data_IF_524397481562
#
_entry.id   IF_524397481562
#
_cell.length_a   1.000
_cell.length_b   1.000
_cell.length_c   1.000
_cell.angle_alpha   90.00
_cell.angle_beta   90.00
_cell.angle_gamma   90.00
#
_symmetry.space_group_name_H-M   'P 1'
#
loop_
_entity.id
_entity.type
_entity.pdbx_description
1 polymer ?
#
# COMPACT_ATOMS: atom_id res chain seq x y z
N UNK A 1 -10.11 -22.25 -86.74
CA UNK A 1 -11.39 -21.16 -87.39
C UNK A 1 -12.63 -21.77 -86.60
N UNK A 2 -13.03 -21.63 -86.21
CA UNK A 2 -13.82 -20.03 -85.48
C UNK A 2 -14.85 -20.95 -84.58
N UNK A 3 -14.83 -19.93 -83.43
CA UNK A 3 -15.87 -20.36 -82.04
C UNK A 3 -17.11 -20.81 -82.56
N UNK A 4 -16.90 -22.20 -81.94
CA UNK A 4 -18.25 -22.68 -81.23
C UNK A 4 -18.70 -22.52 -80.69
N UNK A 5 -19.86 -21.59 -80.30
CA UNK A 5 -20.72 -21.28 -78.97
C UNK A 5 -21.26 -22.95 -78.42
N UNK A 6 -21.38 -22.91 -77.57
CA UNK A 6 -21.69 -24.00 -76.53
C UNK A 6 -23.45 -23.60 -76.26
N UNK A 7 -24.22 -24.70 -76.56
CA UNK A 7 -25.57 -24.71 -76.33
C UNK A 7 -26.21 -24.66 -74.74
N UNK A 8 -26.12 -23.91 -74.12
CA UNK A 8 -26.45 -24.29 -72.81
C UNK A 8 -27.74 -24.93 -73.15
N UNK A 9 -27.83 -25.89 -72.37
CA UNK A 9 -29.35 -27.39 -72.31
C UNK A 9 -30.30 -26.10 -71.51
N UNK A 10 -31.43 -25.96 -72.23
CA UNK A 10 -32.57 -25.60 -71.19
C UNK A 10 -32.77 -26.27 -70.41
N UNK A 11 -32.65 -26.40 -69.18
CA UNK A 11 -33.38 -27.36 -68.13
C UNK A 11 -35.22 -27.21 -68.53
N UNK A 12 -35.29 -28.19 -68.23
CA UNK A 12 -36.79 -28.83 -68.38
C UNK A 12 -37.60 -28.07 -66.49
N UNK A 13 -38.92 -27.62 -66.79
CA UNK A 13 -39.87 -27.15 -66.01
C UNK A 13 -39.76 -28.38 -64.72
N UNK A 14 -39.17 -29.23 -65.07
CA UNK A 14 -39.65 -30.29 -64.24
C UNK A 14 -38.24 -30.69 -63.59
N UNK A 15 -37.13 -30.61 -64.16
CA UNK A 15 -35.56 -30.65 -63.74
C UNK A 15 -35.59 -29.79 -62.62
N UNK A 16 -35.66 -28.37 -63.41
CA UNK A 16 -36.09 -26.95 -61.93
C UNK A 16 -36.71 -27.66 -60.71
N UNK A 17 -38.07 -27.97 -60.97
CA UNK A 17 -38.69 -28.04 -59.84
C UNK A 17 -38.12 -29.37 -58.29
N UNK A 18 -37.74 -30.10 -59.50
CA UNK A 18 -36.95 -31.19 -58.72
C UNK A 18 -35.49 -30.59 -58.21
N UNK A 19 -34.78 -29.74 -58.20
CA UNK A 19 -33.79 -29.47 -57.83
C UNK A 19 -33.99 -28.25 -56.70
N UNK A 20 -34.90 -27.73 -57.11
CA UNK A 20 -35.74 -26.57 -55.94
C UNK A 20 -36.53 -27.25 -54.63
N UNK A 21 -36.87 -28.66 -55.08
CA UNK A 21 -37.28 -29.74 -53.94
C UNK A 21 -36.12 -30.33 -53.19
N UNK A 22 -35.01 -30.80 -54.00
CA UNK A 22 -34.06 -31.58 -53.18
C UNK A 22 -33.22 -30.43 -52.51
N UNK A 23 -33.36 -29.03 -52.73
CA UNK A 23 -32.38 -28.22 -52.30
C UNK A 23 -33.40 -27.86 -50.87
N UNK A 24 -34.78 -27.83 -50.86
CA UNK A 24 -35.84 -27.64 -49.74
C UNK A 24 -35.10 -28.54 -49.13
N UNK A 25 -35.56 -29.62 -49.64
CA UNK A 25 -35.36 -31.21 -48.14
C UNK A 25 -33.97 -31.04 -47.77
N UNK A 26 -32.99 -30.69 -48.77
CA UNK A 26 -30.92 -31.14 -48.14
C UNK A 26 -31.60 -28.98 -46.84
N UNK A 27 -32.06 -27.99 -46.82
CA UNK A 27 -32.17 -27.15 -46.54
C UNK A 27 -32.95 -27.89 -45.20
N UNK A 28 -34.34 -28.43 -45.37
CA UNK A 28 -34.94 -28.71 -44.14
C UNK A 28 -34.05 -29.86 -43.24
N UNK A 29 -33.34 -30.65 -43.93
CA UNK A 29 -32.38 -31.64 -43.32
C UNK A 29 -31.47 -30.98 -41.91
N UNK A 30 -30.64 -29.93 -43.15
CA UNK A 30 -29.47 -28.87 -42.42
C UNK A 30 -30.28 -28.58 -40.73
N UNK A 31 -31.57 -27.58 -41.38
CA UNK A 31 -32.15 -27.28 -40.19
C UNK A 31 -32.39 -27.91 -38.97
N UNK A 32 -32.85 -28.89 -39.34
CA UNK A 32 -33.57 -30.57 -38.35
C UNK A 32 -32.11 -30.48 -37.94
N UNK A 33 -30.69 -30.85 -38.49
CA UNK A 33 -29.77 -31.35 -38.11
C UNK A 33 -29.11 -30.40 -36.79
N UNK A 34 -28.97 -29.22 -37.64
CA UNK A 34 -28.86 -28.05 -36.51
C UNK A 34 -30.14 -27.63 -35.25
N UNK A 35 -30.77 -27.91 -35.01
CA UNK A 35 -31.87 -27.97 -34.01
C UNK A 35 -31.64 -29.32 -33.16
N UNK A 36 -30.98 -30.73 -33.85
CA UNK A 36 -30.97 -31.32 -32.88
C UNK A 36 -28.98 -31.71 -32.54
N UNK A 37 -28.53 -30.72 -33.11
CA UNK A 37 -26.98 -30.46 -32.34
C UNK A 37 -27.56 -29.30 -31.28
N UNK A 38 -27.76 -28.46 -31.69
CA UNK A 38 -28.79 -27.54 -30.42
C UNK A 38 -28.77 -27.94 -28.92
N UNK A 39 -30.03 -28.73 -29.63
CA UNK A 39 -30.61 -29.70 -28.02
C UNK A 39 -29.58 -30.54 -27.26
N UNK A 40 -28.54 -30.80 -28.29
CA UNK A 40 -27.87 -31.61 -27.93
C UNK A 40 -26.88 -31.25 -26.96
N UNK A 41 -26.47 -29.73 -27.54
CA UNK A 41 -25.45 -28.98 -27.39
C UNK A 41 -26.03 -28.41 -25.78
N UNK A 42 -27.49 -28.21 -25.59
CA UNK A 42 -27.88 -27.51 -24.67
C UNK A 42 -28.21 -28.48 -23.64
N UNK A 43 -28.28 -29.74 -24.10
CA UNK A 43 -28.48 -30.58 -22.96
C UNK A 43 -27.13 -31.55 -21.94
N UNK A 44 -25.86 -30.70 -22.85
CA UNK A 44 -24.54 -31.57 -22.82
C UNK A 44 -23.71 -30.30 -21.55
N UNK A 45 -24.57 -28.64 -22.19
CA UNK A 45 -24.21 -28.02 -21.05
C UNK A 45 -25.14 -28.15 -20.07
N UNK A 46 -26.27 -28.53 -19.59
CA UNK A 46 -27.33 -28.45 -18.50
C UNK A 46 -26.63 -29.89 -17.74
N UNK A 47 -26.56 -30.53 -17.98
CA UNK A 47 -25.84 -31.83 -17.40
C UNK A 47 -23.95 -31.53 -16.97
N UNK A 48 -23.78 -31.01 -17.53
CA UNK A 48 -22.18 -30.15 -17.34
C UNK A 48 -22.50 -28.69 -16.18
N UNK A 49 -23.32 -28.37 -15.99
CA UNK A 49 -23.75 -27.72 -14.66
C UNK A 49 -24.25 -28.47 -13.94
N UNK A 50 -25.32 -29.28 -13.70
CA UNK A 50 -25.35 -30.27 -13.27
C UNK A 50 -24.33 -30.78 -12.27
N UNK A 51 -23.16 -31.61 -12.85
CA UNK A 51 -22.14 -32.09 -12.52
C UNK A 51 -21.56 -31.21 -11.73
N UNK A 52 -21.14 -29.71 -12.22
CA UNK A 52 -20.25 -29.30 -11.45
C UNK A 52 -21.56 -28.68 -10.20
N UNK A 53 -22.34 -28.18 -9.98
CA UNK A 53 -22.87 -28.20 -8.91
C UNK A 53 -23.00 -29.37 -7.56
N UNK A 54 -23.03 -30.50 -7.91
CA UNK A 54 -23.32 -32.18 -7.36
C UNK A 54 -21.91 -31.48 -6.87
N UNK A 55 -20.78 -31.32 -7.76
CA UNK A 55 -19.59 -31.16 -7.04
C UNK A 55 -19.17 -30.78 -6.34
N UNK A 56 -19.99 -28.93 -6.03
CA UNK A 56 -19.93 -27.98 -5.85
C UNK A 56 -20.40 -28.07 -3.89
N UNK A 57 -21.60 -28.68 -4.02
CA UNK A 57 -22.03 -29.02 -3.00
C UNK A 57 -21.57 -30.39 -2.01
N UNK A 58 -20.94 -31.28 -2.82
CA UNK A 58 -19.84 -32.12 -2.27
C UNK A 58 -18.93 -31.19 -1.24
N UNK A 59 -17.53 -30.32 -1.91
CA UNK A 59 -17.03 -29.34 -1.63
C UNK A 59 -17.72 -28.97 -0.28
N UNK A 60 -18.77 -28.10 -0.19
CA UNK A 60 -19.21 -27.64 0.83
C UNK A 60 -19.68 -28.37 2.12
N UNK A 61 -20.33 -29.16 1.76
CA UNK A 61 -20.16 -30.22 2.76
C UNK A 61 -18.87 -30.92 3.65
N UNK A 62 -17.90 -31.20 2.54
CA UNK A 62 -16.31 -31.73 3.14
C UNK A 62 -16.25 -30.00 4.14
N UNK A 63 -16.43 -28.57 3.41
CA UNK A 63 -15.68 -27.52 3.85
C UNK A 63 -16.62 -27.01 5.57
N UNK A 64 -17.66 -27.67 5.43
CA UNK A 64 -18.59 -27.42 6.77
C UNK A 64 -18.54 -28.36 7.93
N UNK A 65 -17.94 -29.98 7.47
CA UNK A 65 -16.83 -30.73 8.64
C UNK A 65 -16.03 -29.87 8.92
N UNK A 66 -14.74 -30.25 8.41
CA UNK A 66 -13.82 -29.25 8.76
C UNK A 66 -13.46 -27.87 9.33
N UNK A 67 -14.69 -27.00 9.36
CA UNK A 67 -14.55 -25.62 9.42
C UNK A 67 -14.22 -25.15 10.57
N UNK A 68 -14.75 -26.32 11.69
CA UNK A 68 -14.66 -26.07 13.30
C UNK A 68 -13.38 -26.26 13.98
N UNK A 69 -12.72 -27.56 13.15
CA UNK A 69 -11.65 -28.11 13.43
C UNK A 69 -10.35 -26.63 12.93
N UNK A 70 -11.03 -26.35 11.40
CA UNK A 70 -9.58 -25.28 10.65
C UNK A 70 -9.99 -23.97 11.63
N UNK A 71 -11.09 -23.81 12.35
CA UNK A 71 -11.61 -22.26 12.86
C UNK A 71 -10.27 -22.58 14.71
N UNK A 72 -10.24 -23.66 15.22
CA UNK A 72 -10.04 -24.00 16.19
C UNK A 72 -8.19 -23.95 16.24
N UNK A 73 -7.82 -24.65 14.89
CA UNK A 73 -6.66 -24.66 14.94
C UNK A 73 -5.85 -23.09 14.47
N UNK A 74 -6.72 -22.25 13.65
CA UNK A 74 -6.17 -21.15 13.44
C UNK A 74 -6.13 -20.09 14.57
N UNK A 75 -7.79 -20.54 15.59
CA UNK A 75 -7.60 -20.03 16.56
C UNK A 75 -6.19 -19.65 17.79
N UNK A 76 -5.44 -20.97 18.16
CA UNK A 76 -4.10 -21.13 18.83
C UNK A 76 -3.50 -20.72 18.14
N UNK A 77 -3.17 -20.56 16.63
CA UNK A 77 -1.98 -20.22 15.79
C UNK A 77 -2.22 -18.72 15.69
N UNK A 78 -3.41 -18.11 16.39
CA UNK A 78 -3.17 -16.88 16.59
C UNK A 78 -2.99 -16.03 17.94
N UNK A 79 -2.80 -17.09 18.73
CA UNK A 79 -2.67 -16.89 20.06
C UNK A 79 -0.75 -16.11 20.17
N UNK A 80 -0.45 -16.06 18.94
CA UNK A 80 0.75 -15.40 19.08
C UNK A 80 0.71 -13.59 18.88
N UNK A 81 -0.42 -13.04 18.63
CA UNK A 81 -0.88 -11.82 18.26
C UNK A 81 -1.02 -11.42 19.90
N UNK A 82 -1.55 -11.83 21.05
CA UNK A 82 -1.72 -11.45 22.22
C UNK A 82 -0.71 -11.79 22.71
N UNK A 83 -0.08 -12.68 22.69
CA UNK A 83 2.08 -12.92 23.56
C UNK A 83 3.00 -12.07 22.99
N UNK A 84 2.74 -11.84 21.24
CA UNK A 84 3.74 -10.72 21.29
C UNK A 84 3.16 -9.18 21.69
N UNK A 85 1.75 -8.40 22.03
CA UNK A 85 1.51 -7.69 22.65
C UNK A 85 2.07 -7.91 24.22
N UNK A 86 2.03 -8.75 24.93
CA UNK A 86 2.68 -8.93 26.27
C UNK A 86 3.58 -9.22 26.09
N UNK A 87 4.57 -9.36 25.63
CA UNK A 87 5.94 -9.13 25.48
C UNK A 87 6.40 -7.83 25.18
N UNK A 88 5.78 -6.93 24.51
CA UNK A 88 5.95 -5.20 24.09
C UNK A 88 5.62 -4.69 25.51
N UNK A 89 4.57 -4.93 25.77
CA UNK A 89 4.48 -4.96 27.55
C UNK A 89 5.38 -4.63 28.48
N UNK A 90 5.76 -6.08 28.33
CA UNK A 90 6.94 -6.42 29.56
C UNK A 90 7.98 -5.64 29.32
N UNK A 91 8.17 -5.14 27.75
CA UNK A 91 9.75 -4.64 27.27
C UNK A 91 9.76 -3.47 27.99
N UNK A 92 8.62 -2.93 27.87
CA UNK A 92 8.15 -1.23 28.20
C UNK A 92 8.75 -0.71 29.32
N UNK A 93 7.89 -2.21 30.31
CA UNK A 93 7.85 -2.51 31.95
C UNK A 93 9.35 -2.54 32.21
N UNK A 94 9.62 -3.00 31.73
CA UNK A 94 11.49 -3.77 32.18
C UNK A 94 12.51 -2.53 31.69
N UNK A 95 12.02 -1.32 30.18
CA UNK A 95 13.09 0.08 29.76
C UNK A 95 12.64 0.90 31.20
N UNK A 96 11.54 0.87 31.82
CA UNK A 96 10.85 1.68 32.78
C UNK A 96 11.84 1.58 34.32
N UNK A 97 11.85 0.56 34.12
CA UNK A 97 12.24 -0.25 35.55
C UNK A 97 13.43 0.04 35.52
N UNK A 98 14.91 -0.14 34.17
CA UNK A 98 15.59 -0.10 34.15
C UNK A 98 16.20 1.27 33.92
N UNK A 99 15.30 2.09 33.67
CA UNK A 99 15.87 3.49 33.78
C UNK A 99 15.38 4.11 34.90
N UNK A 100 14.47 4.03 35.86
CA UNK A 100 14.33 3.75 37.60
C UNK A 100 15.44 3.57 38.65
N UNK A 101 16.37 2.33 37.80
CA UNK A 101 17.37 1.96 38.30
C UNK A 101 18.47 2.92 38.44
N UNK A 102 18.81 3.37 36.74
CA UNK A 102 20.03 3.97 36.51
C UNK A 102 19.78 5.06 36.93
N UNK A 103 18.95 6.07 37.43
CA UNK A 103 19.32 7.21 38.56
C UNK A 103 19.93 8.59 37.77
N UNK A 104 20.12 8.77 36.83
CA UNK A 104 21.17 9.45 35.83
C UNK A 104 20.48 10.77 35.87
N UNK A 105 19.53 10.95 36.20
CA UNK A 105 18.60 12.18 35.89
C UNK A 105 18.30 12.82 34.61
N UNK A 106 18.62 11.64 33.21
CA UNK A 106 17.37 11.83 32.14
C UNK A 106 16.04 11.35 32.33
N UNK A 107 14.85 12.40 31.24
CA UNK A 107 13.70 12.38 31.61
C UNK A 107 13.10 10.95 30.77
N UNK A 108 11.86 10.17 31.54
CA UNK A 108 11.14 9.18 30.46
C UNK A 108 10.96 10.09 29.16
N UNK A 109 11.03 9.50 28.04
CA UNK A 109 10.22 10.28 26.86
C UNK A 109 8.81 9.74 27.04
N UNK A 110 8.48 9.08 27.83
CA UNK A 110 6.81 8.52 27.59
C UNK A 110 6.10 9.54 29.05
N UNK A 111 6.66 10.54 29.54
CA UNK A 111 6.28 11.50 30.56
C UNK A 111 5.91 12.76 30.27
N UNK A 112 5.17 13.11 29.62
CA UNK A 112 5.18 14.85 29.01
C UNK A 112 5.38 15.20 29.91
N UNK A 113 5.56 15.62 31.30
CA UNK A 113 6.02 15.93 32.03
C UNK A 113 7.61 16.52 32.58
N UNK A 114 7.97 15.22 32.72
CA UNK A 114 9.56 14.99 32.62
C UNK A 114 10.37 15.82 31.91
N UNK A 115 9.71 15.07 30.33
CA UNK A 115 10.46 15.92 29.34
C UNK A 115 10.16 17.18 28.85
N UNK A 116 9.52 17.80 29.05
CA UNK A 116 8.94 19.45 29.61
C UNK A 116 10.15 19.86 30.38
N UNK A 117 10.15 19.81 31.43
CA UNK A 117 10.96 19.52 32.80
C UNK A 117 12.56 19.90 31.75
N UNK A 118 12.95 18.82 31.31
CA UNK A 118 14.54 18.51 31.03
C UNK A 118 14.38 19.54 29.64
N UNK A 119 13.27 19.60 28.94
CA UNK A 119 13.50 20.98 28.26
C UNK A 119 13.72 21.85 28.15
N UNK A 120 12.53 22.05 29.72
CA UNK A 120 13.13 23.59 30.12
C UNK A 120 14.56 23.49 30.79
N UNK A 121 15.09 23.09 31.42
CA UNK A 121 16.19 22.97 31.51
C UNK A 121 17.54 22.69 31.16
N UNK A 122 17.54 22.23 29.65
CA UNK A 122 17.98 22.35 28.71
C UNK A 122 18.33 23.54 28.39
N UNK A 123 17.10 24.24 27.86
CA UNK A 123 17.34 25.42 27.37
C UNK A 123 17.86 26.62 28.38
N UNK A 124 17.89 26.19 29.57
CA UNK A 124 18.43 27.28 30.48
C UNK A 124 20.22 26.58 30.98
N UNK A 125 20.54 25.35 30.33
CA UNK A 125 21.84 24.68 30.25
C UNK A 125 22.58 25.64 28.42
N UNK A 126 23.15 26.74 28.58
CA UNK A 126 24.04 27.54 27.87
C UNK A 126 25.46 26.63 28.01
N UNK A 127 25.85 25.13 27.06
CA UNK A 127 27.18 24.82 26.57
C UNK A 127 27.85 25.60 26.25
N UNK A 128 27.80 27.19 25.81
CA UNK A 128 29.36 27.67 25.47
C UNK A 128 30.04 28.32 26.49
N UNK A 129 31.31 28.70 26.31
CA UNK A 129 32.03 29.67 27.34
C UNK A 129 31.49 30.62 27.78
N UNK A 130 31.01 30.80 29.26
CA UNK A 130 30.41 31.81 30.23
C UNK A 130 30.86 33.37 29.16
N UNK A 131 32.10 33.13 28.79
CA UNK A 131 32.40 34.46 28.56
C UNK A 131 31.78 34.99 26.69
N UNK A 132 31.74 34.11 26.17
CA UNK A 132 31.35 33.87 24.61
C UNK A 132 29.84 34.26 24.76
N UNK A 133 29.02 33.94 25.61
CA UNK A 133 27.76 33.93 25.72
C UNK A 133 27.94 34.95 26.15
N UNK A 134 28.16 36.09 27.33
CA UNK A 134 28.32 37.41 27.63
C UNK A 134 28.68 38.00 26.68
N UNK A 135 29.75 37.76 25.92
CA UNK A 135 29.39 38.82 24.91
C UNK A 135 28.64 38.80 23.72
N UNK A 136 28.06 37.82 23.65
CA UNK A 136 27.08 37.51 22.38
C UNK A 136 25.75 38.66 22.82
N UNK A 137 25.36 38.12 24.20
CA UNK A 137 24.57 38.68 24.62
C UNK A 137 24.25 40.22 25.27
N UNK A 138 25.47 40.68 25.59
CA UNK A 138 26.06 42.18 25.31
C UNK A 138 25.99 43.02 23.71
N UNK A 139 26.13 42.33 23.26
CA UNK A 139 25.72 42.75 21.77
C UNK A 139 24.52 42.77 21.50
N UNK A 140 23.62 41.76 21.36
CA UNK A 140 22.02 41.42 21.43
C UNK A 140 21.29 42.34 22.37
N UNK A 141 21.33 42.64 23.83
CA UNK A 141 21.31 42.96 24.82
C UNK A 141 21.49 44.84 24.05
N UNK A 142 22.81 45.25 23.46
CA UNK A 142 22.93 46.62 23.20
C UNK A 142 22.16 46.69 22.02
N UNK A 143 21.70 45.65 20.85
CA UNK A 143 20.87 45.96 19.91
C UNK A 143 19.27 46.20 20.05
N UNK A 144 18.63 45.69 21.43
CA UNK A 144 18.00 45.01 22.06
C UNK A 144 17.08 46.75 22.44
N UNK A 145 18.15 47.13 23.21
CA UNK A 145 18.49 48.43 24.30
C UNK A 145 18.47 49.56 23.33
N UNK A 146 19.23 49.95 21.98
CA UNK A 146 19.67 51.06 21.06
C UNK A 146 18.47 51.28 20.13
N UNK A 147 17.48 50.39 20.02
CA UNK A 147 16.06 50.43 19.79
C UNK A 147 15.76 49.58 18.05
N UNK A 148 15.82 48.44 17.96
CA UNK A 148 15.46 47.79 16.77
C UNK A 148 13.77 48.14 16.67
N UNK A 149 13.37 48.84 15.89
CA UNK A 149 12.06 49.69 15.24
C UNK A 149 11.74 48.29 14.87
N UNK A 150 10.41 48.27 15.13
CA UNK A 150 9.45 46.87 14.90
C UNK A 150 9.23 47.81 13.20
N UNK A 151 9.58 47.79 12.33
CA UNK A 151 9.04 47.78 10.75
C UNK A 151 7.81 46.90 10.30
N UNK A 152 7.03 47.54 10.32
CA UNK A 152 5.36 46.81 9.71
C UNK A 152 5.37 47.03 8.50
N UNK A 153 5.91 45.67 7.88
CA UNK A 153 5.09 45.66 6.48
C UNK A 153 3.77 44.59 6.10
N UNK A 154 2.91 45.09 4.84
CA UNK A 154 3.22 47.20 4.83
C UNK A 154 3.19 47.41 5.59
N UNK A 155 3.83 48.91 5.41
CA UNK A 155 3.79 49.52 6.04
C UNK A 155 2.27 50.27 6.65
N UNK A 156 1.92 51.08 7.63
CA UNK A 156 0.31 51.38 7.86
C UNK A 156 0.85 52.73 7.76
N UNK A 157 0.27 52.97 6.14
CA UNK A 157 0.25 54.49 5.32
C UNK A 157 0.24 55.58 6.51
N UNK A 158 1.51 56.68 6.81
CA UNK A 158 1.35 57.53 7.31
C UNK A 158 1.67 58.87 6.03
N UNK A 159 0.08 59.03 5.45
CA UNK A 159 -0.10 60.51 5.12
C UNK A 159 1.55 60.52 3.44
N UNK A 160 0.72 60.70 2.32
CA UNK A 160 1.68 61.44 1.36
C UNK A 160 2.32 60.30 0.48
N UNK A 161 1.50 59.32 -0.16
CA UNK A 161 1.84 58.20 -1.13
C UNK A 161 0.30 58.43 -2.21
N UNK A 162 0.54 59.55 -3.21
CA UNK A 162 -0.78 58.92 -4.56
C UNK A 162 -0.58 57.86 -4.90
N UNK A 163 -2.58 57.31 -4.82
CA UNK A 163 -2.84 56.41 -5.43
C UNK A 163 -1.80 55.90 -6.74
N UNK A 164 -0.95 54.57 -6.07
CA UNK A 164 -0.63 53.53 -7.13
C UNK A 164 0.09 52.53 -6.73
N UNK A 165 1.01 52.87 -5.64
CA UNK A 165 2.00 51.83 -4.99
C UNK A 165 1.77 51.02 -3.78
N UNK A 166 0.88 49.26 -4.62
CA UNK A 166 1.09 48.52 -3.70
C UNK A 166 2.18 48.42 -3.26
N UNK A 167 3.05 48.19 -2.11
CA UNK A 167 4.25 47.86 -1.86
C UNK A 167 4.50 46.40 -2.45
N UNK A 168 5.76 46.78 -2.97
CA UNK A 168 6.59 45.49 -3.90
C UNK A 168 6.83 44.27 -2.95
N UNK A 169 5.89 43.17 -3.42
CA UNK A 169 6.10 42.01 -2.70
C UNK A 169 7.29 41.60 -2.38
N UNK A 170 7.38 40.46 -1.35
CA UNK A 170 8.82 40.49 -0.84
C UNK A 170 9.29 39.42 -1.38
N UNK A 171 10.29 39.30 -1.75
CA UNK A 171 10.74 37.65 -2.19
C UNK A 171 11.58 37.01 -1.17
N UNK A 172 11.37 35.73 -1.31
CA UNK A 172 11.74 34.63 0.13
C UNK A 172 12.38 33.77 -1.37
N UNK A 173 13.83 33.32 -0.35
CA UNK A 173 14.22 32.24 -0.97
C UNK A 173 14.56 31.38 0.47
N UNK A 174 13.71 29.95 0.09
CA UNK A 174 13.97 28.95 1.21
C UNK A 174 14.75 27.69 0.67
N UNK A 175 16.07 27.00 1.13
CA UNK A 175 16.36 25.69 1.17
C UNK A 175 15.88 24.64 1.70
N UNK A 176 15.33 23.97 0.90
CA UNK A 176 14.58 22.57 1.42
C UNK A 176 15.15 21.55 2.23
N UNK A 177 15.28 21.52 3.33
CA UNK A 177 16.00 20.58 3.86
C UNK A 177 16.29 19.09 3.35
N UNK A 178 17.08 18.81 3.76
CA UNK A 178 17.83 17.68 2.78
C UNK A 178 17.39 16.17 2.85
N UNK A 179 16.75 15.86 3.70
CA UNK A 179 15.78 14.64 4.43
C UNK A 179 14.12 14.74 3.92
N UNK A 180 13.81 15.69 3.41
CA UNK A 180 12.51 16.30 2.61
C UNK A 180 12.16 15.59 1.75
N UNK A 181 11.36 14.67 0.80
CA UNK A 181 11.05 14.55 -0.84
C UNK A 181 9.64 15.18 -0.63
N UNK A 182 9.83 15.86 -2.13
CA UNK A 182 8.97 16.17 -2.54
C UNK A 182 8.58 15.69 -4.16
N UNK A 183 7.19 15.23 -4.02
CA UNK A 183 7.47 14.39 -5.33
C UNK A 183 6.56 15.45 -6.62
N UNK A 184 5.72 16.33 -6.06
CA UNK A 184 5.57 17.24 -7.22
C UNK A 184 6.15 18.68 -6.38
N UNK A 185 5.40 19.96 -7.20
CA UNK A 185 6.68 21.51 -6.45
C UNK A 185 5.41 21.25 -5.36
N UNK A 186 6.43 21.84 -4.14
CA UNK A 186 5.61 22.14 -3.05
C UNK A 186 4.68 23.43 -3.02
N UNK A 187 3.71 23.45 -2.72
CA UNK A 187 2.90 24.14 -2.27
C UNK A 187 3.25 25.25 -1.16
N UNK A 188 3.34 26.67 -0.89
CA UNK A 188 3.63 27.38 -0.12
C UNK A 188 2.40 27.91 0.67
N UNK A 189 2.72 27.90 1.45
CA UNK A 189 1.36 28.40 2.52
C UNK A 189 2.23 29.12 3.86
N UNK A 190 0.73 30.19 3.74
CA UNK A 190 0.98 31.05 5.17
C UNK A 190 0.26 30.98 6.42
N UNK A 191 0.61 31.41 7.61
CA UNK A 191 -0.23 31.16 9.20
C UNK A 191 -1.10 32.28 8.93
N UNK A 192 -2.23 32.13 8.71
CA UNK A 192 -3.40 33.33 9.24
C UNK A 192 -3.45 32.63 10.90
N UNK A 193 -2.93 34.12 11.63
CA UNK A 193 -3.29 34.21 12.55
C UNK A 193 -4.82 34.54 13.49
N UNK A 194 -5.59 35.01 12.72
CA UNK A 194 -7.10 35.51 12.54
C UNK A 194 -8.07 34.30 12.75
N UNK A 195 -7.71 33.45 11.63
CA UNK A 195 -8.39 31.91 11.36
C UNK A 195 -7.98 30.62 12.12
N UNK A 196 -6.61 30.70 12.28
CA UNK A 196 -5.65 29.84 12.59
C UNK A 196 -5.42 28.85 11.96
N UNK A 197 -5.23 28.85 10.96
CA UNK A 197 -5.12 27.93 9.64
C UNK A 197 -4.21 27.89 8.71
N UNK A 198 -3.71 27.19 7.96
CA UNK A 198 -2.55 27.77 6.80
C UNK A 198 -3.45 28.05 5.47
N UNK A 199 -2.92 29.24 4.39
CA UNK A 199 -3.49 29.69 3.40
C UNK A 199 -2.70 30.01 2.38
N UNK A 200 -3.33 30.10 1.38
CA UNK A 200 -2.37 30.23 0.21
C UNK A 200 -2.46 31.12 -0.78
N UNK A 201 -3.00 32.38 -0.06
CA UNK A 201 -3.31 33.30 -0.65
C UNK A 201 -1.66 34.58 -0.49
N UNK A 202 -1.87 36.00 -0.88
CA UNK A 202 -0.78 36.68 -0.61
C UNK A 202 0.71 35.95 -1.26
N UNK A 203 0.67 35.03 -1.53
CA UNK A 203 1.75 34.29 -2.06
C UNK A 203 1.52 33.98 -3.97
N UNK A 204 2.39 34.57 -4.42
CA UNK A 204 2.59 34.45 -6.01
C UNK A 204 4.25 34.00 -6.67
N UNK A 205 4.60 34.00 -7.80
CA UNK A 205 5.92 33.75 -8.49
C UNK A 205 6.81 32.63 -7.41
N UNK A 206 5.82 31.72 -6.82
CA UNK A 206 6.35 30.41 -6.84
C UNK A 206 7.10 29.66 -7.58
N UNK A 207 8.34 29.63 -7.61
CA UNK A 207 9.70 28.67 -8.23
C UNK A 207 10.14 27.71 -7.32
N UNK A 208 10.26 26.13 -7.73
CA UNK A 208 10.80 25.48 -7.07
C UNK A 208 12.18 24.61 -8.13
N UNK A 209 13.29 25.09 -7.78
CA UNK A 209 14.19 24.15 -8.46
C UNK A 209 15.24 23.16 -7.77
N UNK A 210 14.53 22.12 -8.31
CA UNK A 210 14.33 20.61 -7.60
C UNK A 210 15.86 20.25 -7.20
N UNK A 211 16.61 20.66 -8.58
CA UNK A 211 18.17 20.28 -8.16
C UNK A 211 19.04 20.96 -7.28
N UNK A 212 18.68 22.30 -6.68
CA UNK A 212 19.35 23.02 -5.98
C UNK A 212 18.62 22.99 -4.47
N UNK A 213 17.49 22.64 -4.32
CA UNK A 213 16.40 22.53 -3.54
C UNK A 213 15.94 23.83 -2.93
N UNK A 214 16.18 24.70 -3.75
CA UNK A 214 15.96 26.40 -3.54
C UNK A 214 14.58 26.40 -3.99
N UNK A 215 13.38 26.99 -3.22
CA UNK A 215 12.19 27.82 -3.56
C UNK A 215 11.69 28.98 -3.26
N UNK A 216 11.92 29.77 -4.07
CA UNK A 216 11.74 30.90 -4.12
C UNK A 216 10.15 31.21 -4.75
N UNK A 217 9.56 32.38 -3.55
CA UNK A 217 7.83 33.09 -4.05
C UNK A 217 7.91 34.42 -3.16
N UNK A 218 7.42 35.20 -3.85
CA UNK A 218 6.99 36.75 -3.35
C UNK A 218 5.72 36.72 -2.16
N UNK A 219 6.12 37.17 -0.94
CA UNK A 219 4.78 37.64 -0.05
C UNK A 219 4.41 38.80 0.06
N UNK A 220 2.61 39.12 -0.01
CA UNK A 220 2.50 40.36 0.50
C UNK A 220 2.67 40.65 1.65
N UNK A 221 2.78 39.84 2.84
CA UNK A 221 2.80 39.94 3.79
C UNK A 221 4.07 39.00 4.67
N UNK A 222 4.55 39.71 5.71
CA UNK A 222 5.24 38.87 6.45
C UNK A 222 4.17 37.73 7.53
N UNK A 223 4.80 36.42 7.86
CA UNK A 223 4.23 35.10 8.78
C UNK A 223 5.35 34.33 8.26
N UNK A 224 4.50 33.53 9.35
CA UNK A 224 5.17 32.14 9.39
C UNK A 224 4.73 31.47 7.79
N UNK A 225 5.59 30.63 7.50
CA UNK A 225 5.53 29.89 6.17
C UNK A 225 5.81 28.15 6.05
N UNK A 226 5.04 27.87 5.39
CA UNK A 226 5.21 26.23 5.19
C UNK A 226 5.11 25.98 3.83
N UNK A 227 6.00 24.85 3.54
CA UNK A 227 6.13 23.95 2.21
C UNK A 227 4.77 22.75 2.46
N UNK A 228 3.80 22.35 1.77
CA UNK A 228 2.67 21.71 1.60
C UNK A 228 2.87 20.38 0.71
N UNK A 229 2.24 19.19 0.69
CA UNK A 229 2.40 18.46 -0.31
C UNK A 229 1.01 17.45 -0.41
N UNK A 230 0.44 16.89 -1.38
CA UNK A 230 -0.60 15.87 -0.97
C UNK A 230 -0.37 14.96 -0.09
N UNK A 231 -1.10 14.50 0.83
CA UNK A 231 -0.80 13.25 1.83
C UNK A 231 -0.77 12.11 1.44
N UNK A 232 -1.87 12.51 -0.21
CA UNK A 232 -2.08 10.98 -0.13
C UNK A 232 -1.18 10.75 -2.05
N UNK A 233 -0.45 11.27 -2.35
CA UNK A 233 0.86 11.34 -3.54
C UNK A 233 0.99 9.86 -4.05
N UNK A 234 1.54 9.44 -2.92
CA UNK A 234 2.08 7.90 -3.50
C UNK A 234 1.01 6.62 -3.00
N UNK A 235 -0.64 7.27 -3.13
CA UNK A 235 -1.52 6.63 -3.24
C UNK A 235 -2.33 6.66 -4.68
N UNK A 236 -2.71 5.21 -5.10
CA UNK A 236 -2.84 4.21 -4.81
C UNK A 236 -1.88 3.29 -5.23
N UNK A 237 -1.27 2.58 -4.73
CA UNK A 237 -0.28 1.51 -4.94
C UNK A 237 -0.05 0.73 -6.39
N UNK A 238 0.90 0.95 -7.12
CA UNK A 238 1.15 -0.12 -8.51
C UNK A 238 1.38 -1.03 -8.25
N UNK A 239 2.02 -1.84 -7.26
CA UNK A 239 2.51 -2.67 -6.92
C UNK A 239 2.39 -3.23 -5.61
N UNK A 240 2.93 -4.39 -5.04
CA UNK A 240 3.56 -4.65 -3.84
C UNK A 240 3.94 -6.02 -3.66
N UNK A 241 5.03 -6.64 -2.94
CA UNK A 241 5.66 -7.63 -2.44
C UNK A 241 6.38 -8.15 -1.03
N UNK A 242 5.79 -8.91 -0.42
CA UNK A 242 6.29 -9.19 0.62
C UNK A 242 6.57 -10.63 0.34
N UNK A 243 8.23 -10.82 0.72
CA UNK A 243 8.94 -11.71 0.75
C UNK A 243 9.92 -12.20 1.61
N UNK A 244 9.59 -13.33 1.79
CA UNK A 244 10.76 -14.18 2.88
C UNK A 244 12.50 -13.88 2.56
N UNK A 245 12.86 -13.27 3.70
CA UNK A 245 14.71 -13.19 3.69
C UNK A 245 15.29 -14.34 4.76
N UNK A 246 14.69 -14.36 5.57
CA UNK A 246 14.62 -15.33 6.83
C UNK A 246 13.49 -16.02 7.86
N UNK A 247 13.57 -16.73 8.36
CA UNK A 247 12.11 -17.28 9.21
C UNK A 247 11.50 -16.11 10.30
N UNK A 248 12.70 -15.45 10.18
CA UNK A 248 12.44 -13.83 11.04
C UNK A 248 12.39 -12.59 10.52
N UNK A 249 12.48 -12.84 9.52
CA UNK A 249 12.86 -11.02 8.66
C UNK A 249 12.06 -11.58 6.86
N UNK A 250 11.47 -10.45 6.70
CA UNK A 250 11.52 -9.91 5.56
C UNK A 250 11.26 -9.02 4.97
N UNK A 251 11.34 -8.90 3.51
CA UNK A 251 11.44 -7.24 2.91
C UNK A 251 9.90 -7.48 2.08
N UNK A 252 9.39 -6.23 2.58
CA UNK A 252 8.40 -5.50 1.85
C UNK A 252 8.20 -4.69 0.92
N UNK A 253 8.50 -4.87 -0.72
CA UNK A 253 8.41 -3.96 -1.58
C UNK A 253 6.64 -3.00 -1.74
N UNK A 254 6.72 -2.27 -2.24
CA UNK A 254 5.71 -0.91 -2.32
C UNK A 254 6.22 0.33 -3.69
N UNK A 255 5.34 -0.32 -4.36
CA UNK A 255 5.89 0.34 -5.70
C UNK A 255 4.52 1.62 -5.97
N UNK A 256 5.04 2.57 -6.34
CA UNK A 256 3.96 3.65 -6.52
C UNK A 256 4.05 4.77 -8.04
N UNK A 257 3.23 5.37 -8.08
CA UNK A 257 3.72 6.23 -9.02
C UNK A 257 5.09 6.85 -9.64
N UNK A 258 5.17 7.60 -7.78
CA UNK A 258 6.75 7.88 -8.04
C UNK A 258 8.00 6.98 -7.49
N UNK A 259 7.73 6.48 -6.51
CA UNK A 259 8.70 5.81 -5.67
C UNK A 259 8.72 4.36 -5.55
N UNK A 260 9.88 3.46 -5.41
CA UNK A 260 9.60 2.08 -5.07
C UNK A 260 10.18 2.26 -3.73
N UNK A 261 9.59 2.16 -2.74
CA UNK A 261 10.20 1.32 -1.25
C UNK A 261 10.52 0.55 -0.36
N UNK A 262 11.29 -0.28 -0.21
CA UNK A 262 12.05 -1.57 0.20
C UNK A 262 11.80 -0.90 2.02
N UNK A 263 11.24 -1.93 2.59
CA UNK A 263 11.27 -2.24 3.78
C UNK A 263 11.59 -3.69 4.38
N UNK A 264 12.30 -3.80 5.04
CA UNK A 264 12.91 -5.07 6.14
C UNK A 264 12.04 -5.19 7.15
N UNK A 265 11.33 -5.99 7.62
CA UNK A 265 11.15 -5.93 9.06
C UNK A 265 11.78 -7.17 9.53
N UNK A 266 12.10 -7.33 10.77
CA UNK A 266 12.79 -8.22 11.07
C UNK A 266 12.49 -8.08 12.99
N UNK A 267 11.81 -9.50 13.39
CA UNK A 267 11.51 -9.54 14.74
C UNK A 267 10.44 -8.52 14.89
N UNK A 268 10.55 -7.37 16.06
CA UNK A 268 9.90 -6.44 16.38
C UNK A 268 10.50 -4.78 15.75
N UNK A 269 11.48 -4.95 14.69
CA UNK A 269 11.95 -3.94 13.75
C UNK A 269 11.85 -3.77 12.75
N UNK A 270 11.25 -2.90 12.33
CA UNK A 270 11.09 -2.26 10.65
C UNK A 270 12.93 -0.86 10.32
N UNK A 271 13.15 -1.53 9.20
CA UNK A 271 13.86 -0.92 8.63
C UNK A 271 13.87 -0.17 6.93
N UNK A 272 14.34 0.35 6.60
CA UNK A 272 14.45 1.42 5.34
C UNK A 272 15.63 0.83 4.63
N UNK A 273 15.25 -0.18 3.53
CA UNK A 273 16.53 -0.60 2.90
C UNK A 273 17.06 -0.38 1.70
N UNK A 274 15.70 0.17 0.67
CA UNK A 274 16.17 1.22 -0.17
C UNK A 274 14.97 1.78 -0.52
N UNK A 275 15.44 3.23 -1.48
CA UNK A 275 14.05 3.99 -1.82
C UNK A 275 14.53 4.51 -3.69
N UNK A 276 13.69 4.05 -4.50
CA UNK A 276 13.98 5.20 -5.48
C UNK A 276 12.68 5.67 -5.62
N UNK A 277 13.55 6.89 -6.59
CA UNK A 277 12.34 8.28 -6.79
C UNK A 277 12.40 8.42 -8.38
N UNK A 278 11.21 8.35 -8.95
CA UNK A 278 11.59 8.35 -10.54
C UNK A 278 12.82 7.14 -11.05
N UNK A 279 12.63 5.91 -10.82
CA UNK A 279 13.46 4.51 -10.82
C UNK A 279 15.07 4.91 -10.77
N UNK A 280 15.45 6.27 -9.76
CA UNK A 280 16.67 6.52 -9.77
C UNK A 280 16.82 6.40 -7.99
N UNK A 281 17.63 5.44 -7.67
CA UNK A 281 18.17 5.67 -6.51
C UNK A 281 18.61 6.60 -6.13
N UNK A 282 17.75 6.89 -4.78
CA UNK A 282 17.72 8.17 -3.86
C UNK A 282 17.97 7.88 -2.48
N UNK A 283 19.42 8.40 -1.90
CA UNK A 283 19.69 8.01 -0.92
C UNK A 283 19.04 9.05 0.67
N UNK A 284 18.09 7.79 1.02
CA UNK A 284 17.49 8.60 2.60
C UNK A 284 18.55 8.52 3.39
N UNK A 285 18.67 9.71 4.64
CA UNK A 285 19.19 9.17 5.92
C UNK A 285 18.46 8.21 6.65
N UNK A 286 17.36 8.11 6.23
CA UNK A 286 17.05 6.83 7.06
C UNK A 286 17.23 5.30 6.74
N UNK A 287 17.83 4.97 5.80
CA UNK A 287 18.35 4.20 5.59
C UNK A 287 19.44 3.35 5.92
N UNK A 288 18.92 2.25 6.57
CA UNK A 288 20.01 1.59 7.29
C UNK A 288 19.79 1.70 8.82
N UNK A 289 19.07 1.75 9.41
CA UNK A 289 18.38 2.17 10.58
C UNK A 289 17.33 1.06 11.08
N UNK A 290 17.31 0.87 12.08
CA UNK A 290 16.34 -0.46 12.63
C UNK A 290 15.45 0.55 13.69
N UNK A 291 14.11 0.34 13.81
CA UNK A 291 13.79 1.55 14.60
C UNK A 291 11.91 0.38 14.58
N UNK A 292 11.53 0.92 15.87
CA UNK A 292 10.28 -0.04 15.99
C UNK A 292 9.07 0.61 15.04
N UNK A 293 8.19 -0.04 14.15
CA UNK A 293 7.09 0.02 13.75
C UNK A 293 6.64 1.48 13.75
N UNK A 294 5.69 2.07 15.12
CA UNK A 294 5.06 3.51 15.18
C UNK A 294 6.39 4.62 15.02
N UNK A 295 7.72 4.36 15.35
CA UNK A 295 9.04 5.04 14.97
C UNK A 295 9.73 5.16 13.23
N UNK A 296 8.96 4.16 13.08
CA UNK A 296 9.23 3.77 11.52
C UNK A 296 8.34 3.83 10.42
N UNK A 297 7.25 4.87 11.32
CA UNK A 297 5.72 4.97 10.30
C UNK A 297 6.48 6.57 10.60
N UNK A 298 6.25 7.17 11.91
CA UNK A 298 6.17 8.80 11.78
C UNK A 298 7.93 8.85 11.18
N UNK A 299 9.26 8.47 10.95
CA UNK A 299 10.08 8.98 10.65
C UNK A 299 9.75 9.14 9.14
N UNK A 300 9.30 8.51 8.42
CA UNK A 300 8.98 7.47 7.09
C UNK A 300 8.23 8.51 6.38
N UNK A 301 7.15 9.09 7.52
CA UNK A 301 6.18 10.22 7.37
C UNK A 301 6.70 11.61 6.94
N UNK A 302 7.84 11.91 7.94
CA UNK A 302 8.87 13.13 8.22
C UNK A 302 9.37 13.70 6.98
N UNK A 303 10.05 12.23 6.39
CA UNK A 303 10.51 12.68 5.30
C UNK A 303 10.04 12.60 3.23
N UNK A 304 8.39 12.86 4.24
CA UNK A 304 7.63 12.85 2.91
C UNK A 304 7.21 11.84 1.89
N UNK A 305 7.71 10.52 2.57
CA UNK A 305 7.40 9.23 2.42
C UNK A 305 6.25 8.65 2.70
N UNK A 306 5.10 9.11 2.66
CA UNK A 306 4.01 8.83 3.22
C UNK A 306 3.37 7.39 2.11
N UNK A 307 3.05 6.31 2.91
CA UNK A 307 2.32 5.43 2.10
C UNK A 307 1.34 4.43 3.29
N UNK A 308 1.38 5.22 4.53
CA UNK A 308 0.30 4.70 5.13
C UNK A 308 -1.34 5.38 5.46
N UNK A 309 -2.15 5.13 5.03
CA UNK A 309 -3.46 5.44 4.73
C UNK A 309 -4.19 5.80 6.23
N UNK A 310 -5.01 7.14 6.37
CA UNK A 310 -5.95 6.96 7.57
C UNK A 310 -7.27 6.87 7.13
N UNK A 311 -7.92 6.47 8.26
CA UNK A 311 -9.51 6.48 8.39
C UNK A 311 -10.34 7.00 7.02
N UNK A 312 -9.65 8.18 6.96
CA UNK A 312 -10.50 9.04 5.99
C UNK A 312 -9.96 8.79 4.79
N UNK A 313 -8.55 8.66 4.42
CA UNK A 313 -7.91 8.61 2.55
C UNK A 313 -8.64 7.84 1.84
N UNK A 314 -9.58 6.96 1.94
CA UNK A 314 -11.02 6.35 0.83
C UNK A 314 -11.54 7.71 0.49
N UNK A 315 -11.78 8.10 0.74
CA UNK A 315 -12.46 9.78 0.19
C UNK A 315 -11.64 10.93 -0.62
N UNK A 316 -10.04 10.72 -0.80
CA UNK A 316 -9.45 10.92 -1.75
C UNK A 316 -8.65 10.27 -2.86
N UNK A 317 -8.61 9.01 -2.19
CA UNK A 317 -7.91 8.22 -3.42
C UNK A 317 -9.18 6.89 -4.10
N UNK A 318 -8.78 6.70 -5.46
CA UNK A 318 -9.66 5.80 -5.74
C UNK A 318 -9.33 4.77 -5.60
N UNK A 319 -10.41 3.92 -4.98
CA UNK A 319 -9.36 2.37 -4.34
C UNK A 319 -10.72 1.09 -4.35
N UNK A 320 -10.95 0.26 -4.23
CA UNK A 320 -11.67 -0.89 -4.06
C UNK A 320 -11.58 -1.30 -2.38
N UNK A 321 -11.90 -0.01 -1.61
CA UNK A 321 -12.32 -0.10 -0.21
C UNK A 321 -12.50 -1.74 0.30
N UNK A 322 -12.13 -2.33 1.00
CA UNK A 322 -11.85 -3.83 1.40
C UNK A 322 -12.93 -3.66 2.94
N UNK A 323 -13.58 -4.33 2.90
CA UNK A 323 -14.23 -4.85 4.13
C UNK A 323 -13.13 -4.76 5.57
N UNK A 324 -13.16 -4.11 6.47
CA UNK A 324 -12.23 -4.17 7.47
C UNK A 324 -12.01 -5.61 8.42
N UNK A 325 -13.12 -6.28 8.01
CA UNK A 325 -13.21 -7.74 9.26
C UNK A 325 -12.15 -8.49 7.62
N UNK A 326 -12.42 -8.42 6.92
CA UNK A 326 -11.79 -9.46 5.51
C UNK A 326 -10.22 -9.01 5.35
N UNK A 327 -10.25 -7.88 5.80
CA UNK A 327 -8.66 -7.11 5.65
C UNK A 327 -7.86 -7.73 6.53
N UNK A 328 -8.47 -7.36 7.62
CA UNK A 328 -7.90 -7.76 8.70
C UNK A 328 -7.88 -9.53 9.26
N UNK A 329 -8.36 -10.03 8.80
CA UNK A 329 -8.30 -11.54 8.84
C UNK A 329 -7.35 -12.34 7.59
N UNK A 330 -7.28 -11.49 6.73
CA UNK A 330 -6.18 -11.63 5.57
C UNK A 330 -4.82 -11.42 5.91
N UNK A 331 -5.08 -10.48 6.45
CA UNK A 331 -3.51 -9.68 7.05
C UNK A 331 -2.72 -10.59 8.20
N UNK A 332 -3.90 -11.46 9.19
CA UNK A 332 -3.26 -11.93 10.40
C UNK A 332 -2.48 -13.30 9.59
N UNK A 333 -2.92 -13.95 8.55
CA UNK A 333 -2.90 -15.07 7.83
C UNK A 333 -1.90 -14.96 7.06
N UNK A 334 -1.55 -14.09 6.12
CA UNK A 334 -0.25 -13.61 5.68
C UNK A 334 0.51 -13.42 6.52
N UNK A 335 0.44 -12.60 7.66
CA UNK A 335 1.58 -12.72 8.42
C UNK A 335 2.23 -13.99 9.16
N UNK A 336 1.43 -14.54 9.67
CA UNK A 336 1.65 -15.82 9.89
C UNK A 336 2.34 -17.24 8.78
N UNK A 337 2.03 -16.77 7.86
CA UNK A 337 2.51 -17.56 6.55
C UNK A 337 4.33 -16.97 5.82
N UNK A 338 4.20 -15.78 6.45
CA UNK A 338 5.28 -14.78 5.47
C UNK A 338 6.76 -15.07 5.87
N UNK A 339 6.98 -16.16 6.79
CA UNK A 339 8.04 -16.69 6.95
C UNK A 339 8.61 -17.78 5.97
N UNK A 340 8.18 -18.51 5.46
CA UNK A 340 8.31 -19.39 3.89
C UNK A 340 7.48 -19.00 2.69
N UNK A 341 6.64 -18.01 2.86
CA UNK A 341 5.72 -17.94 1.82
C UNK A 341 5.60 -16.67 1.23
N UNK A 342 6.22 -15.67 0.34
CA UNK A 342 5.59 -15.27 -0.26
C UNK A 342 4.92 -14.08 -1.03
N UNK A 343 4.37 -13.57 -0.63
CA UNK A 343 2.88 -12.75 -1.54
C UNK A 343 3.19 -11.66 -2.33
N UNK A 344 1.96 -11.20 -3.35
CA UNK A 344 2.10 -10.32 -4.22
C UNK A 344 1.27 -9.51 -4.93
N UNK A 345 0.91 -8.64 -5.20
CA UNK A 345 -0.44 -7.68 -5.71
C UNK A 345 -0.68 -8.74 -7.05
N UNK A 346 -2.16 -8.41 -6.88
CA UNK A 346 -2.59 -8.96 -8.03
C UNK A 346 -3.68 -8.18 -8.72
N UNK A 347 -3.15 -8.07 -10.32
CA UNK A 347 -4.45 -7.39 -10.79
C UNK A 347 -6.06 -7.27 -10.92
N UNK A 348 -6.43 -8.81 -10.51
CA UNK A 348 -7.69 -9.20 -10.12
C UNK A 348 -8.34 -8.97 -8.71
N UNK A 349 -7.69 -8.09 -7.74
CA UNK A 349 -8.05 -7.39 -6.41
C UNK A 349 -8.34 -6.61 -6.53
N UNK A 350 -8.57 -5.84 -7.88
CA UNK A 350 -9.40 -4.49 -7.95
C UNK A 350 -10.98 -4.69 -8.26
N UNK A 351 -10.65 -6.23 -9.60
CA UNK A 351 -12.23 -6.44 -10.29
C UNK A 351 -12.94 -7.22 -9.21
N UNK A 352 -12.40 -7.75 -8.00
CA UNK A 352 -13.24 -8.57 -6.97
C UNK A 352 -14.07 -7.70 -6.09
N UNK A 353 -15.04 -8.12 -5.83
CA UNK A 353 -15.86 -7.37 -4.14
C UNK A 353 -14.96 -6.86 -3.17
N UNK A 354 -15.61 -5.92 -2.47
CA UNK A 354 -15.26 -5.84 -1.12
C UNK A 354 -14.92 -6.27 -0.45
N UNK A 355 -15.84 -7.31 -0.36
CA UNK A 355 -16.13 -8.75 0.67
C UNK A 355 -14.59 -9.61 0.15
N UNK A 356 -14.27 -9.48 -1.12
CA UNK A 356 -13.23 -10.49 -1.11
C UNK A 356 -11.72 -9.98 -1.35
N UNK A 357 -10.67 -10.60 -1.35
CA UNK A 357 -9.48 -10.54 -1.23
C UNK A 357 -8.72 -11.53 -2.40
N UNK A 358 -8.35 -10.54 -3.04
CA UNK A 358 -7.06 -11.73 -4.05
C UNK A 358 -5.57 -11.63 -4.06
N UNK A 359 -5.02 -12.35 -3.59
CA UNK A 359 -3.66 -12.23 -3.71
C UNK A 359 -2.54 -12.95 -4.47
N UNK A 360 -1.34 -13.01 -4.95
CA UNK A 360 -0.26 -13.53 -5.07
C UNK A 360 0.51 -14.26 -4.19
N UNK A 361 0.55 -16.12 -4.34
CA UNK A 361 1.26 -16.81 -3.44
C UNK A 361 2.30 -17.51 -4.64
N UNK A 362 3.36 -17.57 -3.33
CA UNK A 362 4.41 -18.78 -3.56
C UNK A 362 5.53 -19.18 -2.81
N UNK A 363 5.42 -20.38 -2.71
CA UNK A 363 6.25 -20.75 -1.90
C UNK A 363 7.90 -20.46 -2.00
N UNK A 364 8.41 -20.03 -0.89
CA UNK A 364 9.83 -19.68 -1.03
C UNK A 364 10.98 -19.58 0.03
N UNK A 365 11.65 -20.91 -0.15
CA UNK A 365 12.21 -21.53 1.07
C UNK A 365 14.04 -20.86 0.91
N UNK A 366 14.53 -20.49 -0.14
CA UNK A 366 15.82 -20.32 -0.30
C UNK A 366 15.90 -18.39 -0.78
N UNK A 367 17.39 -18.24 -0.16
CA UNK A 367 17.29 -17.15 -0.61
C UNK A 367 18.16 -16.53 -2.41
N UNK A 368 18.07 -17.19 -3.24
CA UNK A 368 17.97 -17.15 -4.25
C UNK A 368 17.07 -16.07 -4.92
N UNK A 369 18.04 -15.83 -6.21
CA UNK A 369 17.40 -13.92 -6.62
C UNK A 369 16.16 -14.25 -7.02
N UNK A 370 15.93 -13.53 -7.75
CA UNK A 370 13.76 -13.47 -7.79
C UNK A 370 14.34 -13.98 -9.02
N UNK A 371 13.63 -15.32 -9.11
CA UNK A 371 13.31 -15.85 -10.85
C UNK A 371 12.56 -15.51 -11.58
N UNK A 372 13.25 -14.83 -12.42
CA UNK A 372 12.70 -14.19 -13.79
C UNK A 372 11.32 -14.54 -14.52
N UNK A 373 10.22 -15.45 -14.32
CA UNK A 373 9.18 -16.02 -14.27
C UNK A 373 8.71 -16.74 -13.04
N UNK A 374 8.29 -16.31 -11.63
CA UNK A 374 8.07 -17.08 -10.95
C UNK A 374 6.50 -17.84 -10.93
N UNK A 375 6.40 -19.15 -10.65
CA UNK A 375 5.16 -19.93 -10.98
C UNK A 375 4.12 -19.79 -9.46
N UNK A 376 3.58 -17.67 -10.15
CA UNK A 376 2.62 -17.96 -8.85
C UNK A 376 1.17 -18.12 -8.90
N UNK A 377 0.36 -18.31 -7.71
CA UNK A 377 -0.53 -18.57 -7.54
C UNK A 377 -1.85 -17.97 -6.96
N UNK A 378 -2.95 -17.91 -7.50
CA UNK A 378 -3.85 -16.92 -7.52
C UNK A 378 -4.85 -17.54 -6.19
N UNK A 379 -4.60 -16.66 -4.98
CA UNK A 379 -5.51 -17.13 -3.93
C UNK A 379 -6.53 -16.08 -3.59
N UNK A 380 -8.26 -16.31 -3.81
CA UNK A 380 -8.96 -15.54 -3.33
C UNK A 380 -9.83 -15.53 -1.78
N UNK A 381 -10.08 -14.76 -0.93
CA UNK A 381 -10.25 -15.10 0.54
C UNK A 381 -11.39 -14.11 0.56
N UNK A 382 -12.53 -14.45 1.32
CA UNK A 382 -14.06 -13.93 1.74
C UNK A 382 -13.88 -13.56 3.25
N UNK A 383 -13.16 -13.93 3.94
CA UNK A 383 -13.02 -13.79 5.22
C UNK A 383 -13.50 -14.61 6.29
N UNK A 384 -14.26 -15.82 5.15
CA UNK A 384 -14.78 -17.21 5.78
C UNK A 384 -14.22 -18.63 5.00
N UNK A 385 -13.78 -18.26 4.08
CA UNK A 385 -13.58 -19.28 2.82
C UNK A 385 -12.30 -18.74 1.88
N UNK A 386 -11.42 -19.54 1.72
CA UNK A 386 -10.42 -19.14 0.90
C UNK A 386 -10.05 -20.59 -0.19
N UNK A 387 -10.09 -20.02 -1.27
CA UNK A 387 -9.65 -20.66 -2.54
C UNK A 387 -8.51 -20.87 -3.65
N UNK A 388 -8.17 -21.47 -4.09
CA UNK A 388 -6.93 -21.16 -5.38
C UNK A 388 -7.88 -21.01 -6.67
N UNK A 389 -7.71 -19.84 -7.30
CA UNK A 389 -8.37 -19.62 -8.32
C UNK A 389 -7.49 -20.55 -9.99
N UNK A 390 -8.31 -20.95 -10.66
CA UNK A 390 -7.79 -21.49 -12.16
C UNK A 390 -7.51 -20.41 -12.62
N UNK A 391 -7.17 -18.96 -12.74
CA UNK A 391 -7.04 -18.17 -13.74
C UNK A 391 -5.70 -18.08 -13.10
N UNK A 392 -4.79 -17.04 -14.10
CA UNK A 392 -3.62 -16.60 -13.94
C UNK A 392 -3.65 -15.12 -13.82
N UNK A 393 -2.20 -14.01 -13.67
CA UNK A 393 -2.53 -12.46 -14.13
C UNK A 393 -2.15 -12.71 -15.55
N UNK A 394 -2.14 -13.88 -16.99
CA UNK A 394 -2.40 -13.54 -18.03
C UNK A 394 -3.73 -14.29 -18.80
N UNK A 395 -4.49 -14.05 -17.65
CA UNK A 395 -6.05 -14.41 -17.95
C UNK A 395 -5.95 -13.00 -18.80
N UNK A 396 -7.29 -13.14 -19.37
CA UNK A 396 -7.90 -11.87 -20.05
C UNK A 396 -9.26 -11.65 -19.42
N UNK A 397 -9.78 -12.41 -18.89
CA UNK A 397 -11.38 -12.19 -17.78
C UNK A 397 -11.36 -12.63 -16.70
N UNK A 398 -11.96 -12.00 -15.76
CA UNK A 398 -11.69 -12.46 -14.37
C UNK A 398 -12.57 -13.56 -14.15
N UNK A 399 -12.52 -14.21 -13.19
CA UNK A 399 -13.19 -15.57 -12.89
C UNK A 399 -12.66 -16.23 -11.69
N UNK A 400 -14.07 -16.48 -10.81
CA UNK A 400 -13.95 -17.00 -9.32
C UNK A 400 -13.90 -18.52 -8.96
N UNK A 401 -13.64 -19.12 -10.57
CA UNK A 401 -14.12 -20.77 -10.91
C UNK A 401 -12.18 -21.50 -9.82
N UNK A 402 -12.98 -22.52 -8.49
CA UNK A 402 -12.00 -23.19 -8.57
C UNK A 402 -10.60 -24.25 -9.37
N UNK A 403 -9.35 -23.63 -9.18
CA UNK A 403 -8.70 -24.59 -9.51
C UNK A 403 -9.17 -26.17 -9.74
N UNK A 404 -8.93 -27.11 -10.99
CA UNK A 404 -8.97 -28.13 -10.56
C UNK A 404 -7.80 -29.06 -9.75
N UNK A 405 -8.87 -30.31 -9.00
CA UNK A 405 -8.04 -30.81 -7.67
C UNK A 405 -7.88 -30.37 -6.63
N UNK A 406 -8.63 -28.75 -6.56
CA UNK A 406 -8.28 -28.38 -5.07
C UNK A 406 -9.50 -28.15 -4.79
N UNK A 407 -9.73 -28.18 -3.54
CA UNK A 407 -10.45 -27.71 -2.34
C UNK A 407 -10.51 -26.52 -2.11
N UNK A 408 -11.57 -25.74 -1.37
CA UNK A 408 -11.42 -24.61 -0.79
C UNK A 408 -11.91 -24.83 0.68
N UNK A 409 -11.33 -24.04 1.66
CA UNK A 409 -11.32 -24.20 2.91
C UNK A 409 -11.97 -22.79 3.74
N UNK A 410 -11.68 -22.61 5.18
CA UNK A 410 -12.44 -21.78 6.05
C UNK A 410 -10.94 -20.68 5.83
N UNK A 411 -10.24 -21.02 6.18
CA UNK A 411 -8.85 -19.82 6.18
C UNK A 411 -7.68 -20.11 5.24
N UNK A 412 -7.00 -19.04 4.91
CA UNK A 412 -5.74 -19.34 3.90
C UNK A 412 -4.45 -20.01 4.67
N UNK A 413 -4.62 -20.35 5.50
CA UNK A 413 -3.34 -21.02 6.46
C UNK A 413 -3.99 -22.62 5.85
N UNK A 414 -5.19 -22.89 6.11
CA UNK A 414 -5.26 -24.28 5.72
C UNK A 414 -4.98 -24.62 4.29
N UNK A 415 -5.88 -23.90 3.47
CA UNK A 415 -5.57 -23.81 1.99
C UNK A 415 -4.37 -23.68 1.43
N UNK A 416 -3.09 -22.70 2.32
CA UNK A 416 -1.74 -23.07 1.91
C UNK A 416 -1.38 -24.48 2.81
N UNK A 417 -1.61 -24.21 3.77
CA UNK A 417 -0.96 -26.45 4.30
C UNK A 417 -1.33 -27.47 3.22
N UNK A 418 -2.25 -27.63 2.55
CA UNK A 418 -2.57 -28.26 1.67
C UNK A 418 -1.55 -28.38 0.78
N UNK A 419 -0.51 -27.70 0.14
CA UNK A 419 0.08 -28.03 -0.44
C UNK A 419 1.76 -27.30 -0.38
N UNK A 420 1.49 -26.47 1.20
CA UNK A 420 3.19 -26.53 1.43
C UNK A 420 3.97 -27.50 1.75
N UNK A 421 5.10 -27.50 1.32
CA UNK A 421 6.31 -29.00 1.95
C UNK A 421 6.41 -28.19 3.32
N UNK A 422 6.92 -29.44 3.62
CA UNK A 422 7.23 -29.88 4.80
C UNK A 422 8.33 -28.73 5.91
N UNK A 423 9.05 -28.62 4.55
CA UNK A 423 9.88 -27.21 5.01
C UNK A 423 9.53 -26.01 5.62
N UNK A 424 9.15 -25.58 4.48
CA UNK A 424 7.52 -24.49 4.90
C UNK A 424 6.74 -24.34 5.77
N UNK A 425 6.35 -25.37 6.63
CA UNK A 425 5.97 -25.73 7.12
C UNK A 425 6.23 -25.80 8.54
N UNK A 426 7.64 -25.97 8.92
CA UNK A 426 8.54 -26.30 9.58
C UNK A 426 9.55 -24.78 9.81
N UNK A 427 9.53 -23.76 8.72
CA UNK A 427 9.18 -22.04 9.26
C UNK A 427 8.53 -21.54 9.14
N UNK A 428 7.44 -21.53 9.33
CA UNK A 428 6.38 -21.65 10.02
C UNK A 428 5.95 -21.79 11.12
N UNK A 429 6.33 -23.02 11.72
CA UNK A 429 6.40 -23.25 13.69
C UNK A 429 7.28 -22.40 13.93
N UNK A 430 8.26 -22.21 13.80
CA UNK A 430 9.70 -21.46 13.99
C UNK A 430 9.68 -20.47 14.26
N UNK A 431 8.69 -19.51 13.40
CA UNK A 431 8.48 -17.78 13.29
C UNK A 431 8.09 -17.48 14.93
N UNK A 432 8.50 -16.32 15.31
CA UNK A 432 8.46 -16.08 16.80
C UNK A 432 7.15 -14.74 16.49
N UNK A 433 6.54 -14.78 17.66
CA UNK A 433 5.40 -13.92 17.27
C UNK A 433 5.78 -12.48 17.36
N UNK A 434 6.80 -11.83 17.92
CA UNK A 434 7.10 -10.40 17.80
C UNK A 434 7.16 -10.16 16.21
N UNK A 435 7.89 -11.20 15.31
CA UNK A 435 7.70 -10.82 13.91
C UNK A 435 6.85 -10.94 13.39
N UNK A 436 6.07 -12.11 13.32
CA UNK A 436 4.39 -12.00 12.96
C UNK A 436 3.43 -10.76 12.92
N UNK A 437 3.39 -10.32 14.42
CA UNK A 437 3.19 -9.27 14.82
C UNK A 437 3.39 -8.42 13.97
N UNK A 438 4.50 -7.70 13.51
CA UNK A 438 5.61 -6.25 13.30
C UNK A 438 5.04 -6.81 11.94
N UNK A 439 5.14 -8.12 10.86
CA UNK A 439 4.47 -8.31 9.56
C UNK A 439 2.70 -7.73 9.90
N UNK A 440 2.19 -8.48 10.59
CA UNK A 440 0.66 -7.95 10.51
C UNK A 440 0.45 -6.48 10.91
N UNK A 441 1.36 -5.88 11.61
CA UNK A 441 1.25 -4.43 11.68
C UNK A 441 1.12 -3.50 10.52
N UNK A 442 2.47 -3.76 9.98
CA UNK A 442 2.37 -3.23 8.93
C UNK A 442 2.06 -3.48 7.63
N UNK A 443 1.14 -4.31 7.71
CA UNK A 443 0.08 -4.65 6.58
C UNK A 443 -1.19 -3.61 6.40
N UNK A 444 -1.23 -3.89 7.95
CA UNK A 444 -2.54 -3.30 8.58
C UNK A 444 -2.03 -1.67 8.59
N UNK A 445 -1.21 -1.49 8.65
CA UNK A 445 -0.72 0.40 8.33
C UNK A 445 -0.92 0.51 6.97
N UNK A 446 -0.30 -0.33 5.92
CA UNK A 446 0.06 0.79 4.87
C UNK A 446 -1.56 -0.27 3.87
N UNK A 447 -2.32 -0.54 4.66
CA UNK A 447 -3.46 -1.31 4.00
C UNK A 447 -3.45 -1.90 2.46
N UNK A 448 -2.60 -2.05 2.15
CA UNK A 448 -1.93 -2.46 0.76
C UNK A 448 -3.00 -3.28 -0.19
N UNK A 449 -4.12 -4.23 0.55
CA UNK A 449 -5.25 -5.25 -0.16
C UNK A 449 -6.10 -4.18 -0.46
N UNK A 450 -6.37 -2.47 -0.14
CA UNK A 450 -7.58 -2.10 -0.39
C UNK A 450 -7.12 -0.73 -1.31
N UNK A 451 -5.34 -0.57 -1.36
CA UNK A 451 -4.84 0.87 -2.24
C UNK A 451 -3.84 0.31 -2.96
N UNK A 452 -4.53 -0.87 -3.45
CA UNK A 452 -3.45 -1.34 -5.03
C UNK A 452 -4.24 -1.93 -5.75
#
# INVERSE_FOLDING_TARGET
MTFKSARKKKITKAERLKQLQEEEERRQKEEEEARVKHEKEEMERLERQRIEREKWHQLEAKDLERRNEELEELYLLEECFPEAEKLKRDTRLLSQWNHYIQCDGSPDPSVSPEINTFISLWKEETNETLEEVIAKSKLVLNILKEGLQKYIYPPESTEDFETENAFPPIEVTLEVQENVIFFEDPMVARWDAEGKHWQTDGISNVLYQSEERLITFSLETFGPVTLIQDTHINMPFQSWELRPLDVNKVLLTVTTVFTEIQIQIKENLCMLASVKVDNKKHSSTLEGRWMTPISFILALKETGLNIFPTGHSHFYVVINHKEPLVEIKAYRQLALLSSAFAFGWSKWNVECSSKKVIVKLREHLTEEEPVQDPNWTLLMFSGDRAQRLKINENSETFSEALKEETEFHSTLYHLVKDFASKEAMEKIRSSKCQFIDSVCYMLLSTRLLSYS
#
